data_IF_293906272858
#
_entry.id   IF_293906272858
#
_cell.length_a   1.000
_cell.length_b   1.000
_cell.length_c   1.000
_cell.angle_alpha   90.00
_cell.angle_beta   90.00
_cell.angle_gamma   90.00
#
_symmetry.space_group_name_H-M   'P 1'
#
loop_
_entity.id
_entity.type
_entity.pdbx_description
1 polymer ?
#
# COMPACT_ATOMS: atom_id res chain seq x y z
N UNK A 1 40.46 11.40 -0.90
CA UNK A 1 38.92 11.73 -1.60
C UNK A 1 38.81 12.98 -1.69
N UNK A 2 38.94 13.85 -2.98
CA UNK A 2 38.63 15.14 -3.09
C UNK A 2 37.52 15.00 -4.37
N UNK A 3 36.42 15.73 -4.07
CA UNK A 3 34.86 16.03 -4.38
C UNK A 3 35.03 16.49 -5.83
N UNK A 4 35.19 16.04 -7.24
CA UNK A 4 35.59 16.69 -8.38
C UNK A 4 34.21 17.04 -8.89
N UNK A 5 33.79 18.15 -8.75
CA UNK A 5 32.38 19.01 -9.71
C UNK A 5 32.87 18.76 -11.07
N UNK A 6 33.48 18.27 -11.70
CA UNK A 6 33.96 17.92 -13.02
C UNK A 6 32.80 16.76 -13.90
N UNK A 7 33.01 16.07 -13.15
CA UNK A 7 32.09 14.89 -13.15
C UNK A 7 30.52 14.29 -13.56
N UNK A 8 29.82 16.08 -13.14
CA UNK A 8 28.85 16.04 -13.47
C UNK A 8 28.28 16.03 -14.70
N UNK A 9 29.05 17.38 -15.36
CA UNK A 9 28.69 17.84 -16.64
C UNK A 9 28.79 16.60 -17.63
N UNK A 10 29.06 15.74 -18.16
CA UNK A 10 29.07 14.94 -18.74
C UNK A 10 28.39 13.62 -17.68
N UNK A 11 27.58 13.40 -17.11
CA UNK A 11 26.57 12.62 -16.29
C UNK A 11 25.04 13.35 -16.89
N UNK A 12 25.22 14.41 -16.98
CA UNK A 12 23.04 15.54 -17.05
C UNK A 12 22.78 14.21 -17.95
N UNK A 13 23.31 14.09 -19.66
CA UNK A 13 21.78 13.80 -20.88
C UNK A 13 21.54 12.13 -20.37
N UNK A 14 22.46 11.15 -19.23
CA UNK A 14 22.17 10.40 -19.03
C UNK A 14 21.07 10.19 -18.13
N UNK A 15 21.51 11.33 -16.94
CA UNK A 15 20.65 11.58 -16.08
C UNK A 15 18.74 11.74 -16.40
N UNK A 16 18.67 12.69 -17.35
CA UNK A 16 17.76 13.59 -18.18
C UNK A 16 17.14 11.87 -18.89
N UNK A 17 17.84 10.75 -19.29
CA UNK A 17 16.77 9.87 -19.74
C UNK A 17 16.38 9.10 -18.81
N UNK A 18 17.14 8.78 -17.96
CA UNK A 18 16.97 8.20 -16.48
C UNK A 18 15.39 8.69 -15.86
N UNK A 19 15.68 10.27 -15.75
CA UNK A 19 14.61 10.58 -15.26
C UNK A 19 13.13 10.76 -16.25
N UNK A 20 13.70 11.07 -17.44
CA UNK A 20 12.45 10.70 -18.24
C UNK A 20 11.74 9.17 -18.26
N UNK A 21 12.25 7.84 -18.49
CA UNK A 21 11.81 6.74 -18.18
C UNK A 21 11.17 6.61 -16.72
N UNK A 22 11.89 6.98 -15.56
CA UNK A 22 10.67 7.41 -14.20
C UNK A 22 9.49 7.78 -14.52
N UNK A 23 9.82 8.73 -14.65
CA UNK A 23 7.97 10.00 -15.33
C UNK A 23 6.90 8.77 -15.76
N UNK A 24 7.72 8.49 -17.27
CA UNK A 24 6.62 7.25 -18.14
C UNK A 24 6.51 6.21 -16.77
N UNK A 25 7.23 5.38 -16.23
CA UNK A 25 6.66 4.37 -15.66
C UNK A 25 5.94 4.74 -14.17
N UNK A 26 6.32 6.11 -13.52
CA UNK A 26 5.22 6.50 -12.77
C UNK A 26 4.15 7.00 -13.05
N UNK A 27 4.07 7.21 -14.04
CA UNK A 27 2.86 7.86 -14.59
C UNK A 27 1.87 6.28 -14.98
N UNK A 28 2.46 5.39 -15.66
CA UNK A 28 1.76 4.31 -16.28
C UNK A 28 0.99 3.70 -15.11
N UNK A 29 2.08 3.23 -14.13
CA UNK A 29 2.06 2.49 -12.82
C UNK A 29 0.88 3.50 -11.99
N UNK A 30 1.15 4.70 -11.86
CA UNK A 30 0.19 5.58 -11.30
C UNK A 30 -1.41 5.35 -11.97
N UNK A 31 -1.40 5.18 -13.12
CA UNK A 31 -2.99 5.47 -13.87
C UNK A 31 -3.31 3.94 -13.86
N UNK A 32 -2.76 2.99 -14.39
CA UNK A 32 -3.28 1.41 -13.76
C UNK A 32 -3.57 1.45 -12.60
N UNK A 33 -2.58 1.77 -11.49
CA UNK A 33 -3.16 1.26 -10.10
C UNK A 33 -4.10 1.93 -9.59
N UNK A 34 -4.86 2.98 -10.15
CA UNK A 34 -5.82 4.00 -10.00
C UNK A 34 -7.11 3.26 -10.25
N UNK A 35 -7.36 2.65 -11.56
CA UNK A 35 -7.72 2.03 -12.17
C UNK A 35 -8.40 0.47 -11.24
N UNK A 36 -6.95 -0.06 -11.18
CA UNK A 36 -7.63 -1.27 -10.33
C UNK A 36 -8.06 -0.71 -8.81
N UNK A 37 -6.91 0.27 -7.72
CA UNK A 37 -7.30 0.67 -6.76
C UNK A 37 -8.91 0.73 -6.29
N UNK A 38 -9.57 1.82 -7.11
CA UNK A 38 -11.13 2.11 -7.50
C UNK A 38 -12.15 1.15 -7.71
N UNK A 39 -12.27 -0.03 -8.26
CA UNK A 39 -12.43 -1.45 -8.55
C UNK A 39 -12.03 -2.25 -7.28
N UNK A 40 -10.97 -2.30 -6.62
CA UNK A 40 -10.93 -2.91 -5.48
C UNK A 40 -11.48 -2.75 -4.36
N UNK A 41 -11.42 -0.94 -4.53
CA UNK A 41 -12.03 0.09 -2.90
C UNK A 41 -13.78 -0.16 -2.96
N UNK A 42 -14.21 -0.41 -4.63
CA UNK A 42 -15.80 -0.21 -4.72
C UNK A 42 -16.36 -1.88 -4.15
N UNK A 43 -15.33 -3.08 -4.91
CA UNK A 43 -15.61 -3.91 -4.51
C UNK A 43 -15.71 -4.43 -3.18
N UNK A 44 -14.87 -3.91 -2.38
CA UNK A 44 -14.69 -3.63 -0.82
C UNK A 44 -15.67 -3.26 0.23
N UNK A 45 -15.93 -1.75 -0.51
CA UNK A 45 -17.43 -1.46 -0.07
C UNK A 45 -18.77 -1.64 -0.51
N UNK A 46 -19.10 -2.23 -1.72
CA UNK A 46 -20.47 -2.50 -2.09
C UNK A 46 -20.60 -4.09 -2.42
N UNK A 47 -19.51 -4.56 -2.44
CA UNK A 47 -19.04 -6.26 -2.87
C UNK A 47 -19.56 -6.85 -1.45
N UNK A 48 -20.43 -7.97 -2.09
CA UNK A 48 -20.30 -9.50 -1.07
C UNK A 48 -19.41 -9.74 -0.43
N UNK A 49 -19.95 -10.99 0.73
CA UNK A 49 -18.22 -11.76 1.87
C UNK A 49 -17.62 -11.90 1.07
N UNK A 50 -17.63 -12.64 0.04
CA UNK A 50 -16.65 -13.02 -0.76
C UNK A 50 -15.77 -12.26 -1.32
N UNK A 51 -15.97 -11.00 -2.38
CA UNK A 51 -15.52 -10.05 -3.01
C UNK A 51 -14.98 -9.47 -2.08
N UNK A 52 -15.21 -9.68 -0.58
CA UNK A 52 -14.76 -8.45 0.32
C UNK A 52 -13.14 -9.24 1.06
N UNK A 53 -13.55 -10.16 0.95
CA UNK A 53 -12.36 -11.31 1.43
C UNK A 53 -11.32 -11.28 0.65
N UNK A 54 -11.49 -11.59 -0.67
CA UNK A 54 -10.58 -11.40 -1.64
C UNK A 54 -9.57 -10.22 -1.52
N UNK A 55 -10.43 -9.34 -1.80
CA UNK A 55 -10.05 -7.88 -1.67
C UNK A 55 -9.36 -7.58 -0.81
N UNK A 56 -9.82 -8.22 0.73
CA UNK A 56 -8.98 -7.60 2.04
C UNK A 56 -7.15 -8.49 1.96
N UNK A 57 -7.64 -9.76 1.48
CA UNK A 57 -6.97 -10.53 1.41
C UNK A 57 -5.27 -10.07 0.54
N UNK A 58 -5.61 -10.16 -1.00
CA UNK A 58 -4.94 -9.05 -1.84
C UNK A 58 -4.66 -7.66 -0.83
N UNK A 59 -4.86 -6.84 -0.45
CA UNK A 59 -4.33 -5.72 0.08
C UNK A 59 -3.45 -6.13 1.50
N UNK A 60 -3.97 -6.82 2.12
CA UNK A 60 -2.96 -7.34 3.26
C UNK A 60 -1.65 -8.09 3.22
N UNK A 61 -1.60 -8.88 1.55
CA UNK A 61 -0.77 -9.57 0.92
C UNK A 61 0.30 -8.24 0.42
N UNK A 62 -0.20 -7.51 -0.63
CA UNK A 62 0.40 -6.54 -1.47
C UNK A 62 1.56 -5.48 -0.11
N UNK A 63 0.46 -4.90 0.74
CA UNK A 63 1.02 -4.07 1.61
C UNK A 63 1.85 -4.47 3.07
N UNK A 64 1.91 -5.77 3.09
CA UNK A 64 2.93 -6.44 3.94
C UNK A 64 3.92 -7.15 3.08
N UNK A 65 3.94 -6.87 1.82
CA UNK A 65 5.26 -7.52 1.01
C UNK A 65 6.30 -6.18 0.97
N UNK A 66 7.40 -5.93 0.81
CA UNK A 66 8.17 -4.83 0.19
C UNK A 66 7.87 -5.26 -1.32
N UNK A 67 8.23 -3.80 -2.22
CA UNK A 67 7.76 -3.61 -3.08
C UNK A 67 9.27 -3.93 -3.95
N UNK A 68 10.09 -3.77 -3.46
CA UNK A 68 11.65 -4.23 -3.85
C UNK A 68 11.53 -6.41 -4.49
N UNK A 69 10.53 -6.50 -3.59
CA UNK A 69 10.11 -8.11 -3.71
C UNK A 69 9.48 -8.61 -4.84
N UNK A 70 8.24 -7.40 -4.75
CA UNK A 70 7.49 -7.31 -5.73
C UNK A 70 8.33 -7.62 -7.33
N UNK A 71 9.01 -7.27 -7.49
CA UNK A 71 9.40 -6.66 -9.34
C UNK A 71 10.50 -7.69 -8.94
N UNK A 72 10.95 -7.71 -8.29
CA UNK A 72 11.99 -9.34 -8.04
C UNK A 72 11.10 -10.83 -8.38
N UNK A 73 10.32 -10.62 -7.94
CA UNK A 73 9.42 -11.52 -8.46
C UNK A 73 8.98 -11.30 -9.52
N UNK A 74 8.22 -10.91 -9.84
CA UNK A 74 7.41 -10.31 -11.29
C UNK A 74 8.89 -10.40 -12.63
N UNK A 75 9.70 -9.73 -12.17
CA UNK A 75 10.98 -9.72 -13.23
C UNK A 75 11.91 -11.67 -13.36
N UNK A 76 12.01 -12.18 -12.21
CA UNK A 76 12.80 -13.12 -12.17
C UNK A 76 12.12 -14.80 -12.12
N UNK A 77 10.30 -14.71 -11.32
CA UNK A 77 9.74 -15.77 -11.36
C UNK A 77 8.70 -15.69 -12.37
N UNK A 78 8.02 -14.87 -12.69
CA UNK A 78 7.01 -15.01 -14.25
C UNK A 78 7.51 -15.90 -15.27
N UNK A 79 8.96 -15.14 -15.62
CA UNK A 79 9.53 -16.54 -16.50
C UNK A 79 9.87 -17.40 -16.81
N UNK A 80 10.29 -17.83 -15.48
CA UNK A 80 10.51 -19.20 -14.92
C UNK A 80 8.97 -20.54 -14.78
N UNK A 81 8.30 -19.87 -14.65
CA UNK A 81 6.81 -20.25 -14.65
C UNK A 81 6.03 -20.38 -15.96
N UNK A 82 6.67 -18.99 -16.85
CA UNK A 82 5.88 -18.81 -18.58
C UNK A 82 6.90 -18.84 -18.95
N UNK A 83 7.79 -20.04 -19.61
CA UNK A 83 8.92 -20.34 -20.52
C UNK A 83 8.86 -19.24 -21.43
N UNK A 84 7.60 -18.99 -21.72
CA UNK A 84 7.59 -17.77 -23.45
C UNK A 84 7.68 -16.33 -23.10
N UNK A 85 7.62 -15.68 -22.20
CA UNK A 85 7.14 -14.62 -21.86
C UNK A 85 8.41 -14.06 -21.85
N UNK A 86 9.20 -13.14 -22.28
CA UNK A 86 10.35 -12.14 -22.12
C UNK A 86 9.93 -10.61 -21.40
N UNK A 87 9.67 -10.76 -19.92
CA UNK A 87 9.43 -9.43 -19.41
C UNK A 87 10.31 -8.70 -19.33
N UNK A 88 10.25 -7.50 -20.05
CA UNK A 88 10.98 -6.62 -20.30
C UNK A 88 11.08 -5.70 -18.82
N UNK A 89 12.08 -5.29 -18.41
CA UNK A 89 12.32 -5.10 -17.06
C UNK A 89 11.34 -3.36 -16.80
N UNK A 90 11.20 -2.59 -17.82
CA UNK A 90 10.29 -1.19 -18.13
C UNK A 90 8.60 -1.74 -16.88
N UNK A 91 8.31 -2.92 -18.48
CA UNK A 91 7.09 -3.64 -17.77
C UNK A 91 6.77 -4.57 -16.32
N UNK A 92 7.50 -5.06 -15.94
CA UNK A 92 8.02 -5.51 -14.39
C UNK A 92 7.56 -4.30 -13.95
N UNK A 93 8.31 -3.05 -13.57
CA UNK A 93 8.86 -1.97 -12.85
C UNK A 93 7.29 -1.19 -12.97
N UNK A 94 6.03 -1.37 -14.25
CA UNK A 94 5.00 -0.68 -14.31
C UNK A 94 3.88 -1.75 -13.76
N UNK A 95 4.01 -2.64 -14.09
CA UNK A 95 3.38 -3.49 -12.83
C UNK A 95 3.22 -3.93 -11.71
N UNK A 96 4.22 -3.77 -11.70
CA UNK A 96 4.55 -3.88 -9.78
C UNK A 96 3.91 -2.67 -9.23
N UNK A 97 4.26 -1.66 -9.59
CA UNK A 97 3.93 -0.30 -9.04
C UNK A 97 2.05 0.10 -9.18
N UNK A 98 2.44 -0.62 -10.23
CA UNK A 98 0.87 -0.91 -10.69
C UNK A 98 0.07 -1.08 -9.50
N UNK A 99 0.60 -2.57 -9.18
CA UNK A 99 -0.07 -3.34 -8.42
C UNK A 99 0.08 -3.15 -6.81
N UNK A 100 1.24 -2.48 -6.62
CA UNK A 100 1.52 -1.80 -5.23
C UNK A 100 0.54 -0.33 -5.03
N UNK A 101 0.80 0.28 -5.22
CA UNK A 101 -0.24 1.72 -5.68
C UNK A 101 -1.57 1.34 -5.61
N UNK A 102 -2.04 0.22 -6.04
CA UNK A 102 -3.89 -0.38 -6.76
C UNK A 102 -4.38 -0.53 -5.11
N UNK A 103 -3.45 -1.16 -4.24
CA UNK A 103 -3.69 -2.08 -3.12
C UNK A 103 -3.87 -0.84 -2.27
N UNK A 104 -2.85 0.48 -1.92
CA UNK A 104 -3.08 1.51 -1.45
C UNK A 104 -4.16 1.94 -1.45
N UNK A 105 -4.41 2.37 -3.01
CA UNK A 105 -5.18 3.57 -3.71
C UNK A 105 -7.08 2.49 -3.00
N UNK A 106 -7.19 1.48 -3.29
CA UNK A 106 -8.57 0.67 -2.52
C UNK A 106 -8.63 0.77 -0.87
N UNK A 107 -7.99 0.95 -0.14
CA UNK A 107 -8.13 1.05 1.15
C UNK A 107 -8.40 3.14 1.50
N UNK A 108 -7.65 3.81 0.45
CA UNK A 108 -7.84 5.23 0.55
C UNK A 108 -9.98 5.48 -0.06
N UNK A 109 -9.57 4.92 -0.70
CA UNK A 109 -11.62 4.83 -1.85
C UNK A 109 -12.23 3.94 -0.44
N UNK A 110 -12.16 2.95 -0.41
CA UNK A 110 -12.98 2.66 0.44
C UNK A 110 -12.83 3.58 2.21
N UNK A 111 -12.14 4.13 2.38
CA UNK A 111 -12.00 5.07 3.44
C UNK A 111 -12.67 6.35 3.33
N UNK A 112 -12.74 6.38 2.01
CA UNK A 112 -13.40 7.82 1.49
C UNK A 112 -14.91 7.42 1.29
N UNK A 113 -15.43 6.06 0.80
CA UNK A 113 -16.86 5.91 0.44
C UNK A 113 -17.69 5.88 1.99
N UNK A 114 -16.58 5.43 3.31
CA UNK A 114 -17.39 5.01 4.07
C UNK A 114 -17.64 6.54 4.93
N UNK A 115 -16.94 7.48 5.19
CA UNK A 115 -16.87 8.31 5.91
C UNK A 115 -17.80 9.36 5.29
N UNK A 116 -18.02 9.33 4.21
CA UNK A 116 -19.36 10.01 3.11
C UNK A 116 -20.54 9.42 4.23
N UNK A 117 -20.53 8.30 3.97
CA UNK A 117 -22.06 7.25 4.58
C UNK A 117 -22.38 7.68 6.00
N UNK A 118 -20.68 7.45 6.59
CA UNK A 118 -20.93 8.03 7.82
C UNK A 118 -21.70 9.45 8.42
N UNK A 119 -21.51 10.41 7.31
CA UNK A 119 -21.78 11.77 7.40
C UNK A 119 -23.02 12.04 6.95
N UNK A 120 -23.66 11.51 6.21
CA UNK A 120 -24.88 11.31 6.13
C UNK A 120 -25.76 11.08 6.91
N UNK A 121 -25.38 9.65 7.55
CA UNK A 121 -26.34 8.94 8.05
C UNK A 121 -26.47 9.68 9.91
N UNK A 122 -25.16 10.09 9.81
CA UNK A 122 -25.14 11.09 11.54
C UNK A 122 -25.80 12.51 11.39
N UNK A 123 -25.79 12.89 10.03
CA UNK A 123 -27.15 14.56 9.76
C UNK A 123 -28.36 13.58 10.24
N UNK A 124 -28.80 12.85 10.66
CA UNK A 124 -29.53 12.80 11.67
C UNK A 124 -29.75 13.69 12.69
N UNK A 125 -30.08 14.89 12.98
CA UNK A 125 -30.73 15.98 13.17
C UNK A 125 -29.65 17.00 14.05
N UNK A 126 -29.07 16.04 15.54
CA UNK A 126 -28.96 16.08 16.79
C UNK A 126 -27.52 16.65 17.33
N UNK A 127 -26.68 16.93 16.07
CA UNK A 127 -25.24 16.75 16.29
C UNK A 127 -24.72 18.29 16.12
N UNK A 128 -25.90 18.86 15.90
CA UNK A 128 -25.32 20.52 15.36
C UNK A 128 -25.16 21.12 16.95
N UNK A 129 -26.04 20.19 17.91
CA UNK A 129 -25.48 20.71 19.58
C UNK A 129 -24.27 20.08 19.95
N UNK A 130 -22.88 19.97 19.92
CA UNK A 130 -22.43 20.26 20.93
C UNK A 130 -22.06 18.50 21.63
N UNK A 131 -20.98 17.80 21.84
CA UNK A 131 -19.70 16.89 22.62
C UNK A 131 -18.56 17.01 22.01
N UNK A 132 -17.53 17.64 22.30
CA UNK A 132 -16.48 17.18 21.68
C UNK A 132 -15.88 15.76 22.54
N UNK A 133 -15.16 14.69 21.75
CA UNK A 133 -14.74 13.34 22.32
C UNK A 133 -13.29 13.28 22.03
N UNK A 134 -12.36 12.93 22.93
CA UNK A 134 -11.41 12.86 22.42
C UNK A 134 -10.40 11.89 21.59
N UNK A 135 -9.61 12.41 20.64
CA UNK A 135 -9.01 11.06 19.68
C UNK A 135 -8.27 10.01 20.23
N UNK A 136 -8.57 9.48 21.13
CA UNK A 136 -7.38 8.39 21.82
C UNK A 136 -8.32 7.30 21.39
N UNK A 137 -9.05 6.61 21.54
CA UNK A 137 -9.68 5.35 21.27
C UNK A 137 -9.16 4.16 19.97
N UNK A 138 -9.29 5.22 19.10
CA UNK A 138 -9.01 4.71 17.52
C UNK A 138 -7.09 4.04 17.24
N UNK A 139 -6.79 4.74 18.41
CA UNK A 139 -4.89 4.02 18.06
C UNK A 139 -4.97 3.04 18.44
N UNK A 140 -5.49 2.83 20.18
CA UNK A 140 -5.05 1.76 21.24
C UNK A 140 -5.45 0.08 20.55
N UNK A 141 -6.50 0.07 18.87
CA UNK A 141 -6.58 -1.19 18.40
C UNK A 141 -5.43 -1.64 17.16
N UNK A 142 -5.11 -0.88 17.16
CA UNK A 142 -3.96 -0.49 15.74
C UNK A 142 -2.52 -1.06 16.36
N UNK A 143 -2.42 -0.40 17.58
CA UNK A 143 -1.43 -0.93 18.66
C UNK A 143 -1.08 -2.51 18.52
N UNK A 144 -2.38 -3.22 19.20
CA UNK A 144 -2.41 -4.40 19.42
C UNK A 144 -2.26 -5.35 18.47
N UNK A 145 -2.13 -5.43 17.12
CA UNK A 145 -1.89 -6.19 16.00
C UNK A 145 -0.63 -5.80 15.39
N UNK A 146 -0.20 -4.58 15.40
CA UNK A 146 1.50 -4.74 14.88
C UNK A 146 2.46 -4.64 16.49
N UNK A 147 1.75 -4.73 17.59
CA UNK A 147 2.74 -5.45 18.73
C UNK A 147 2.60 -7.19 18.78
N UNK A 148 1.26 -7.62 18.40
CA UNK A 148 1.35 -9.31 17.99
C UNK A 148 2.34 -9.42 17.03
N UNK A 149 2.43 -9.07 15.45
CA UNK A 149 3.15 -9.15 14.80
C UNK A 149 5.17 -8.92 14.69
N UNK A 150 5.26 -8.31 16.15
CA UNK A 150 6.49 -8.02 16.63
C UNK A 150 7.10 -9.51 17.30
N UNK A 151 6.02 -10.14 18.35
CA UNK A 151 6.18 -10.80 18.99
C UNK A 151 6.59 -12.16 18.33
N UNK A 152 6.26 -12.50 17.44
CA UNK A 152 6.32 -13.88 16.22
C UNK A 152 7.93 -13.80 15.86
N UNK A 153 8.31 -12.51 15.58
CA UNK A 153 9.79 -12.61 14.97
C UNK A 153 11.15 -12.53 16.17
N UNK A 154 10.93 -12.07 17.41
CA UNK A 154 11.47 -12.48 18.50
C UNK A 154 11.55 -13.01 19.22
N UNK A 155 12.63 -14.78 18.73
CA UNK A 155 12.63 -15.91 19.60
C UNK A 155 13.97 -15.26 20.23
N UNK A 156 13.60 -15.29 21.44
CA UNK A 156 14.56 -15.48 23.04
C UNK A 156 14.31 -14.86 24.18
N UNK A 157 13.81 -15.43 25.43
CA UNK A 157 14.00 -15.58 26.86
C UNK A 157 13.16 -13.88 27.17
N UNK A 158 11.77 -13.86 27.48
CA UNK A 158 11.90 -13.18 28.87
C UNK A 158 10.45 -13.78 29.27
N UNK A 159 10.16 -14.03 29.88
CA UNK A 159 8.75 -13.77 31.19
C UNK A 159 8.64 -13.09 31.63
N UNK A 160 7.51 -11.74 31.16
CA UNK A 160 6.80 -11.27 32.46
C UNK A 160 5.68 -11.24 31.63
N UNK A 161 4.56 -11.86 32.01
CA UNK A 161 3.30 -11.51 32.00
C UNK A 161 2.73 -10.17 32.31
N UNK A 162 1.94 -9.75 32.10
CA UNK A 162 1.14 -8.10 31.83
C UNK A 162 0.77 -7.95 33.23
N UNK A 163 0.84 -6.95 33.65
CA UNK A 163 -0.15 -6.08 34.71
C UNK A 163 -0.79 -4.96 33.87
N UNK A 164 -2.11 -5.70 33.58
CA UNK A 164 -3.39 -4.36 33.22
C UNK A 164 -3.95 -4.35 34.96
N UNK A 165 -3.93 -3.04 34.97
CA UNK A 165 -4.65 -1.95 36.39
C UNK A 165 -4.99 -0.71 35.95
N UNK A 166 -5.73 -0.79 35.54
CA UNK A 166 -6.51 0.56 35.87
C UNK A 166 -6.72 1.41 35.19
#
# INVERSE_FOLDING_TARGET
>A
MQFDWSAIWPAIPLLIEGAKMTLWISVLGLAGGLVIGLLAGFARTFGGWIANHVALVFIEVIRGTPIVVQVMFIYFALPMAFNDLRIDPFTAAVVTIMINSGAYIAEITRGAVLSIHKVFVKQDWRSVFHVGKPFATSFYRWHCVVCCRRWVTSGSSALKTPRCLL
#
